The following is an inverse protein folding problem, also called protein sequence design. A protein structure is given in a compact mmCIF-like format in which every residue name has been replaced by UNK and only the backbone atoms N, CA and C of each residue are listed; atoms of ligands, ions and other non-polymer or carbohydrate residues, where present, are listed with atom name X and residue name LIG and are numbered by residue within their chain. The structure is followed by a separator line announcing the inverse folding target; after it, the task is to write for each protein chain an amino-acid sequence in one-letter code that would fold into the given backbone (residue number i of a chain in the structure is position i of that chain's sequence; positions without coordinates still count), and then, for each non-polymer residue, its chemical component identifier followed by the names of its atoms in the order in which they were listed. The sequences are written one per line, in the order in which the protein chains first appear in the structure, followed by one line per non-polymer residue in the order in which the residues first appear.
data_IF_780531978658
#
_entry.id   IF_780531978658
#
_cell.length_a   1.000
_cell.length_b   1.000
_cell.length_c   1.000
_cell.angle_alpha   90.00
_cell.angle_beta   90.00
_cell.angle_gamma   90.00
#
_symmetry.space_group_name_H-M   'P 1'
#
loop_
_entity.id
_entity.type
_entity.pdbx_description
1 polymer ?
#
# COMPACT_ATOMS: atom_id res chain seq x y z
N UNK A 1 -5.00 38.94 39.65
CA UNK A 1 -5.61 38.76 38.12
C UNK A 1 -4.57 37.85 37.66
N UNK A 2 -4.89 36.56 37.92
CA UNK A 2 -5.24 35.32 36.91
C UNK A 2 -4.46 34.69 36.11
N UNK A 3 -3.82 34.04 36.42
CA UNK A 3 -3.00 32.78 35.80
C UNK A 3 -4.59 32.02 34.97
N UNK A 4 -4.17 31.68 33.71
CA UNK A 4 -5.18 30.95 32.70
C UNK A 4 -4.27 29.47 32.90
N UNK A 5 -4.67 27.94 33.14
CA UNK A 5 -3.87 26.79 32.43
C UNK A 5 -4.51 26.19 31.67
N UNK A 6 -3.68 26.00 30.41
CA UNK A 6 -4.07 25.09 29.54
C UNK A 6 -4.71 24.10 29.92
N UNK A 7 -6.20 23.89 28.99
CA UNK A 7 -6.32 22.63 29.07
C UNK A 7 -6.40 21.80 27.89
N UNK A 8 -4.99 20.69 28.05
CA UNK A 8 -4.72 19.96 26.85
C UNK A 8 -5.74 18.59 27.33
N UNK A 9 -6.88 18.68 26.55
CA UNK A 9 -7.69 17.69 26.12
C UNK A 9 -7.41 16.63 25.53
N UNK A 10 -6.41 15.76 26.22
CA UNK A 10 -6.48 14.28 25.88
C UNK A 10 -7.99 13.61 25.98
N UNK A 11 -8.30 13.15 24.33
CA UNK A 11 -9.51 12.62 23.74
C UNK A 11 -8.92 11.33 23.98
N UNK A 12 -8.97 10.54 24.74
CA UNK A 12 -9.00 9.42 24.99
C UNK A 12 -9.78 8.33 24.31
N UNK A 13 -9.83 7.72 23.15
CA UNK A 13 -10.58 6.88 22.12
C UNK A 13 -11.18 5.86 23.03
N UNK A 14 -12.05 5.42 23.49
CA UNK A 14 -12.73 4.10 23.98
C UNK A 14 -12.21 2.62 23.56
N UNK A 15 -11.62 2.45 24.17
CA UNK A 15 -11.55 0.79 23.97
C UNK A 15 -13.12 -0.35 24.19
N UNK A 16 -13.56 -0.18 22.73
CA UNK A 16 -14.59 -1.25 23.32
C UNK A 16 -14.91 -1.65 21.78
N UNK A 17 -14.19 -2.53 21.22
CA UNK A 17 -14.68 -3.53 20.63
C UNK A 17 -13.68 -5.03 21.07
N UNK A 18 -14.40 -5.80 21.95
CA UNK A 18 -13.83 -6.96 22.53
C UNK A 18 -14.62 -7.81 22.74
N UNK A 19 -15.47 -8.43 22.63
CA UNK A 19 -15.59 -10.02 23.23
C UNK A 19 -16.27 -10.73 22.21
N UNK A 20 -16.13 -12.11 21.69
CA UNK A 20 -17.12 -13.51 21.14
C UNK A 20 -17.54 -13.18 19.43
N UNK A 21 -16.65 -14.11 19.50
CA UNK A 21 -17.66 -15.90 18.89
C UNK A 21 -16.80 -16.56 18.39
N UNK A 22 -16.57 -17.95 18.84
CA UNK A 22 -16.31 -19.16 18.80
C UNK A 22 -17.34 -20.13 17.84
N UNK A 23 -17.09 -20.76 16.63
CA UNK A 23 -17.42 -22.46 16.33
C UNK A 23 -17.68 -22.19 14.71
N UNK A 24 -16.75 -23.13 14.36
CA UNK A 24 -16.90 -24.21 13.51
C UNK A 24 -17.80 -23.66 12.01
N UNK A 25 -17.02 -23.75 10.80
CA UNK A 25 -17.74 -24.72 9.74
C UNK A 25 -16.66 -25.41 8.77
N UNK A 26 -16.63 -26.06 8.64
CA UNK A 26 -16.03 -27.19 7.77
C UNK A 26 -16.38 -26.65 5.98
N UNK A 27 -15.27 -26.70 5.15
CA UNK A 27 -15.17 -26.96 3.65
C UNK A 27 -13.71 -27.03 3.41
N UNK A 28 -13.79 -28.33 2.46
CA UNK A 28 -12.56 -28.77 1.67
C UNK A 28 -12.39 -27.78 0.30
N UNK A 29 -11.30 -27.42 -0.25
CA UNK A 29 -11.03 -26.31 -0.98
C UNK A 29 -9.75 -26.96 -1.88
N UNK A 30 -9.62 -27.51 -3.00
CA UNK A 30 -8.18 -27.66 -3.45
C UNK A 30 -8.29 -26.35 -4.78
N UNK A 31 -7.15 -25.65 -4.82
CA UNK A 31 -6.49 -25.65 -5.95
C UNK A 31 -5.31 -24.54 -5.82
N UNK A 32 -3.92 -24.76 -6.25
CA UNK A 32 -3.30 -24.89 -7.69
C UNK A 32 -2.03 -23.50 -7.00
N UNK A 33 -1.04 -23.88 -7.07
CA UNK A 33 0.32 -22.43 -7.20
C UNK A 33 0.51 -21.97 -8.06
N UNK A 34 0.57 -20.58 -8.43
CA UNK A 34 1.12 -20.09 -9.41
C UNK A 34 1.99 -19.44 -8.95
N UNK A 35 2.89 -19.01 -8.43
CA UNK A 35 3.41 -17.24 -7.81
C UNK A 35 4.60 -17.09 -9.33
N UNK A 36 4.50 -15.96 -9.69
CA UNK A 36 5.27 -15.10 -10.36
C UNK A 36 5.55 -13.96 -9.56
N UNK A 37 7.10 -13.98 -8.64
CA UNK A 37 7.56 -12.59 -8.06
C UNK A 37 7.76 -11.46 -9.32
N UNK A 38 6.96 -10.48 -9.09
CA UNK A 38 6.80 -9.25 -9.98
C UNK A 38 7.47 -7.99 -9.25
N UNK A 39 8.30 -7.63 -10.20
CA UNK A 39 9.05 -6.12 -9.85
C UNK A 39 8.20 -5.30 -9.46
N UNK A 40 9.16 -4.60 -8.95
CA UNK A 40 8.37 -3.20 -8.36
C UNK A 40 7.21 -2.35 -9.36
N UNK A 41 6.30 -2.56 -9.91
CA UNK A 41 5.25 -2.16 -11.20
C UNK A 41 5.15 -0.98 -10.82
N UNK A 42 5.61 0.07 -11.87
CA UNK A 42 5.53 1.40 -11.73
C UNK A 42 4.22 2.10 -11.34
N UNK A 43 4.08 3.13 -11.69
CA UNK A 43 2.71 3.87 -11.28
C UNK A 43 1.75 3.82 -12.61
N UNK A 44 1.05 2.97 -13.52
CA UNK A 44 0.71 2.64 -15.05
C UNK A 44 0.08 4.89 -15.04
N UNK A 45 0.13 5.05 -16.13
CA UNK A 45 -0.14 6.34 -17.19
C UNK A 45 -1.68 5.92 -16.81
N UNK A 46 -2.13 4.81 -17.49
CA UNK A 46 -3.58 4.22 -18.14
C UNK A 46 -3.87 3.25 -16.89
N UNK A 47 -4.94 3.94 -16.73
CA UNK A 47 -5.85 3.51 -15.77
C UNK A 47 -7.52 4.24 -15.39
N UNK A 48 -8.03 3.93 -14.08
CA UNK A 48 -8.93 4.51 -13.14
C UNK A 48 -8.19 5.35 -12.24
N UNK A 49 -8.81 6.55 -12.35
CA UNK A 49 -8.81 7.71 -11.09
C UNK A 49 -8.96 6.81 -9.54
N UNK A 50 -8.68 7.11 -8.62
CA UNK A 50 -8.91 6.83 -7.75
C UNK A 50 -9.58 7.95 -6.76
N UNK A 51 -8.54 9.33 -6.88
CA UNK A 51 -9.76 10.39 -6.57
C UNK A 51 -10.74 11.08 -7.19
N UNK A 52 -12.04 11.27 -6.79
CA UNK A 52 -13.33 11.68 -7.75
C UNK A 52 -12.73 13.59 -7.87
N UNK A 53 -13.45 13.88 -9.02
CA UNK A 53 -13.71 15.49 -9.07
C UNK A 53 -13.39 16.11 -7.53
N UNK A 54 -14.60 15.62 -6.90
CA UNK A 54 -14.95 16.31 -5.44
C UNK A 54 -13.85 16.17 -4.55
N UNK A 55 -12.57 15.46 -4.72
CA UNK A 55 -11.35 15.21 -4.08
C UNK A 55 -10.47 15.75 -4.53
N UNK A 56 -10.34 16.24 -5.31
CA UNK A 56 -9.35 17.01 -6.89
C UNK A 56 -9.44 18.56 -5.92
N UNK A 57 -10.45 19.12 -6.34
CA UNK A 57 -10.94 20.23 -5.89
C UNK A 57 -11.41 20.71 -4.24
N UNK A 58 -11.72 19.79 -3.97
CA UNK A 58 -11.44 19.83 -2.14
C UNK A 58 -10.14 19.99 -1.73
N UNK A 59 -9.26 19.24 -1.60
CA UNK A 59 -7.97 19.06 -1.88
C UNK A 59 -7.47 20.89 -2.60
N UNK A 60 -7.67 20.77 -3.43
CA UNK A 60 -7.32 22.08 -4.00
C UNK A 60 -7.89 23.50 -3.36
N UNK A 61 -8.91 23.63 -2.67
CA UNK A 61 -9.14 24.66 -2.13
C UNK A 61 -8.94 24.55 -0.93
N UNK A 62 -8.19 23.30 0.03
CA UNK A 62 -7.73 23.22 1.34
C UNK A 62 -6.41 23.73 1.52
N UNK A 63 -5.76 24.52 0.08
CA UNK A 63 -4.21 24.63 -0.07
C UNK A 63 -4.54 26.52 0.72
N UNK A 64 -5.53 26.91 0.19
CA UNK A 64 -5.92 28.25 0.10
C UNK A 64 -5.37 29.67 -0.84
N UNK A 65 -4.92 28.58 -1.93
CA UNK A 65 -4.13 29.19 -3.07
C UNK A 65 -5.69 29.16 -4.05
N UNK A 66 -5.45 30.65 -4.54
CA UNK A 66 -6.31 31.25 -5.77
C UNK A 66 -6.05 30.67 -6.92
N UNK A 67 -6.43 29.79 -8.26
CA UNK A 67 -6.86 29.72 -9.26
C UNK A 67 -6.95 30.58 -9.95
N UNK A 68 -6.36 30.75 -11.17
CA UNK A 68 -6.13 31.76 -12.16
C UNK A 68 -6.78 31.04 -13.75
N UNK A 69 -6.77 29.59 -13.62
CA UNK A 69 -7.35 28.78 -14.69
C UNK A 69 -9.12 29.54 -15.22
N UNK A 70 -9.45 29.28 -16.36
CA UNK A 70 -10.44 30.10 -17.38
C UNK A 70 -11.60 29.60 -16.38
N UNK A 71 -11.71 28.26 -16.10
CA UNK A 71 -12.86 28.47 -15.47
C UNK A 71 -12.87 27.64 -13.74
N UNK A 72 -13.93 27.58 -13.18
CA UNK A 72 -13.95 26.90 -11.39
C UNK A 72 -13.06 25.86 -11.26
N UNK A 73 -12.38 25.40 -10.10
CA UNK A 73 -11.53 24.18 -9.74
C UNK A 73 -12.20 23.23 -9.61
N UNK A 74 -13.59 22.98 -9.26
CA UNK A 74 -14.55 22.29 -9.55
C UNK A 74 -14.96 21.90 -11.31
N UNK A 75 -15.22 22.72 -11.81
CA UNK A 75 -15.33 22.69 -13.53
C UNK A 75 -14.05 21.76 -14.19
N UNK A 76 -13.14 22.22 -13.81
CA UNK A 76 -11.39 21.94 -14.14
C UNK A 76 -11.23 20.09 -13.67
N UNK A 77 -11.43 20.17 -12.44
CA UNK A 77 -11.14 18.67 -11.27
C UNK A 77 -12.21 17.51 -12.63
N UNK A 78 -13.39 18.39 -12.76
CA UNK A 78 -14.32 17.51 -13.98
C UNK A 78 -13.72 16.60 -14.47
N UNK A 79 -13.31 18.05 -15.80
CA UNK A 79 -12.71 17.67 -17.08
C UNK A 79 -11.61 16.61 -16.84
N UNK A 80 -10.92 17.06 -15.84
CA UNK A 80 -9.37 15.73 -15.86
C UNK A 80 -10.17 14.09 -15.42
N UNK A 81 -10.89 14.00 -14.83
CA UNK A 81 -12.00 13.12 -14.33
C UNK A 81 -12.33 12.32 -15.37
N UNK A 82 -13.10 13.39 -16.06
CA UNK A 82 -14.12 12.75 -17.60
C UNK A 82 -13.23 12.53 -18.44
N UNK A 83 -11.84 13.21 -19.05
CA UNK A 83 -11.63 12.71 -20.49
C UNK A 83 -10.37 11.92 -20.37
N UNK A 84 -9.81 11.77 -18.73
CA UNK A 84 -8.82 10.77 -18.30
C UNK A 84 -10.17 9.08 -18.64
N UNK A 85 -10.98 9.01 -18.02
CA UNK A 85 -12.18 8.32 -17.58
C UNK A 85 -12.37 7.77 -19.57
N UNK A 86 -12.53 8.86 -20.37
CA UNK A 86 -12.72 8.09 -21.37
C UNK A 86 -11.82 7.64 -22.51
N UNK A 87 -10.60 8.09 -22.08
CA UNK A 87 -9.29 7.56 -22.46
C UNK A 87 -8.68 6.80 -21.78
N UNK A 88 -9.02 6.32 -20.76
CA UNK A 88 -8.53 4.94 -19.81
C UNK A 88 -7.45 5.87 -19.13
N UNK A 89 -7.33 7.28 -19.36
CA UNK A 89 -5.62 7.77 -18.55
C UNK A 89 -6.99 7.98 -16.87
N UNK A 90 -5.32 7.92 -16.01
CA UNK A 90 -5.67 8.46 -14.52
C UNK A 90 -5.73 9.38 -14.38
N UNK A 91 -7.08 10.22 -14.64
CA UNK A 91 -6.98 11.96 -14.42
C UNK A 91 -7.04 12.30 -13.66
N UNK A 92 -6.79 12.00 -11.87
CA UNK A 92 -6.15 12.35 -11.00
C UNK A 92 -4.65 12.62 -10.86
N UNK A 93 -3.96 12.09 -11.51
CA UNK A 93 -2.76 12.04 -11.65
C UNK A 93 -2.70 12.86 -12.84
N UNK A 94 -3.45 12.94 -13.66
CA UNK A 94 -2.81 14.03 -14.95
C UNK A 94 -3.37 15.18 -14.36
N UNK A 95 -4.35 15.37 -13.51
CA UNK A 95 -4.42 16.94 -12.88
C UNK A 95 -3.58 17.30 -11.72
N UNK A 96 -2.93 16.16 -10.91
CA UNK A 96 -1.69 16.20 -10.05
C UNK A 96 -0.61 17.04 -11.15
N UNK A 97 -0.13 16.76 -12.20
CA UNK A 97 0.79 17.26 -13.33
C UNK A 97 0.70 18.49 -13.58
N UNK A 98 -0.65 18.88 -13.47
CA UNK A 98 -1.26 20.12 -14.02
C UNK A 98 -0.90 21.13 -12.76
N UNK A 99 -0.98 20.76 -11.82
CA UNK A 99 -0.49 21.55 -10.68
C UNK A 99 0.95 21.95 -10.73
N UNK A 100 1.50 20.62 -10.75
CA UNK A 100 3.13 20.78 -11.12
C UNK A 100 3.47 21.97 -12.10
N UNK A 101 3.22 21.88 -13.33
CA UNK A 101 3.35 22.50 -14.24
C UNK A 101 2.70 23.87 -14.75
N UNK A 102 1.80 24.28 -13.96
CA UNK A 102 1.38 25.49 -13.69
C UNK A 102 1.38 26.49 -12.80
N UNK A 103 2.62 25.81 -11.51
CA UNK A 103 2.51 26.14 -10.37
C UNK A 103 0.63 26.56 -9.38
N UNK A 104 0.10 25.58 -9.38
CA UNK A 104 -0.87 25.58 -8.78
C UNK A 104 -1.81 26.70 -9.56
N UNK A 105 -1.92 26.48 -10.92
CA UNK A 105 -2.68 27.06 -11.25
C UNK A 105 -2.43 28.67 -11.39
N UNK A 106 -1.25 28.56 -10.63
CA UNK A 106 -0.89 30.53 -10.98
C UNK A 106 -0.25 30.78 -12.31
N UNK A 107 0.18 29.79 -13.36
CA UNK A 107 0.71 29.85 -14.68
C UNK A 107 1.93 31.07 -14.26
N UNK A 108 2.63 31.24 -15.21
CA UNK A 108 4.43 31.45 -15.53
C UNK A 108 3.40 32.89 -16.69
N UNK A 109 4.68 33.62 -16.77
CA UNK A 109 4.04 34.68 -17.89
C UNK A 109 4.76 34.15 -19.70
N UNK A 110 5.10 32.88 -19.21
CA UNK A 110 5.25 32.14 -20.75
C UNK A 110 4.74 30.99 -21.32
N UNK A 111 3.36 30.41 -20.07
CA UNK A 111 1.72 30.01 -20.42
C UNK A 111 1.03 30.60 -19.61
N UNK A 112 -0.09 31.12 -20.26
CA UNK A 112 -0.33 32.33 -19.56
C UNK A 112 -1.88 31.49 -19.54
N UNK A 113 -2.93 31.75 -18.29
CA UNK A 113 -4.05 31.14 -17.84
C UNK A 113 -4.82 31.04 -19.12
N UNK A 114 -5.34 32.38 -20.07
CA UNK A 114 -6.06 32.24 -21.33
C UNK A 114 -5.46 31.39 -22.28
N UNK A 115 -4.39 30.65 -21.99
CA UNK A 115 -3.81 29.56 -23.03
C UNK A 115 -4.77 28.20 -22.59
N UNK A 116 -5.09 28.23 -21.90
CA UNK A 116 -5.97 26.94 -21.50
C UNK A 116 -4.76 25.84 -21.74
N UNK A 117 -3.57 25.78 -21.32
CA UNK A 117 -2.26 24.69 -21.55
C UNK A 117 -2.10 24.10 -20.06
N UNK A 118 -2.36 23.51 -19.50
CA UNK A 118 -2.19 22.95 -18.51
C UNK A 118 -1.21 22.44 -17.87
N UNK A 119 -0.47 21.70 -19.26
CA UNK A 119 0.61 20.68 -19.00
C UNK A 119 2.02 20.64 -19.74
N UNK A 120 2.33 22.12 -19.96
CA UNK A 120 3.11 22.88 -20.72
C UNK A 120 3.90 22.40 -22.39
N UNK A 121 2.48 22.01 -22.93
CA UNK A 121 2.65 21.58 -24.10
C UNK A 121 2.99 22.66 -25.23
N UNK A 122 4.37 22.33 -25.89
CA UNK A 122 5.12 23.50 -26.59
C UNK A 122 6.02 24.38 -25.90
N UNK A 123 6.10 24.63 -24.75
CA UNK A 123 6.48 25.39 -24.25
C UNK A 123 8.51 25.63 -24.17
N UNK A 124 9.12 25.60 -24.89
CA UNK A 124 10.63 25.04 -24.91
C UNK A 124 11.20 26.47 -24.59
N UNK A 125 12.28 26.20 -24.08
CA UNK A 125 13.48 26.84 -23.27
C UNK A 125 13.63 27.96 -24.47
N UNK A 126 13.93 27.74 -26.04
CA UNK A 126 14.30 28.11 -26.82
C UNK A 126 13.13 28.86 -27.98
N UNK A 127 11.73 29.03 -27.62
CA UNK A 127 10.65 29.11 -28.29
C UNK A 127 9.43 30.09 -27.84
N UNK A 128 8.45 30.79 -28.21
CA UNK A 128 7.73 31.45 -27.91
C UNK A 128 6.67 31.05 -27.82
N UNK A 129 5.81 30.13 -28.30
CA UNK A 129 4.80 29.62 -28.52
C UNK A 129 4.49 28.37 -27.91
N UNK A 130 4.01 28.42 -26.64
CA UNK A 130 3.31 27.83 -25.84
C UNK A 130 1.81 27.02 -26.91
N UNK A 131 1.62 25.80 -26.69
CA UNK A 131 0.17 25.58 -27.07
C UNK A 131 -0.96 26.29 -26.81
N UNK A 132 -1.95 26.90 -27.39
CA UNK A 132 -3.32 27.61 -27.13
C UNK A 132 -4.35 26.72 -27.39
N UNK A 133 -5.36 26.14 -26.62
CA UNK A 133 -6.51 25.65 -26.56
C UNK A 133 -7.55 26.54 -26.31
N UNK A 134 -8.78 26.31 -27.50
CA UNK A 134 -9.86 27.12 -27.28
C UNK A 134 -10.65 27.78 -25.98
N UNK A 135 -10.53 26.36 -25.18
CA UNK A 135 -11.54 26.41 -23.47
C UNK A 135 -10.82 25.25 -22.67
N UNK A 136 -11.09 25.56 -21.42
CA UNK A 136 -10.22 25.07 -20.39
C UNK A 136 -10.15 23.01 -20.88
N UNK A 137 -11.45 22.72 -21.40
CA UNK A 137 -12.33 21.05 -21.59
C UNK A 137 -11.04 20.67 -22.45
N UNK A 138 -10.83 21.47 -24.06
CA UNK A 138 -10.09 21.04 -24.92
C UNK A 138 -8.85 21.05 -24.39
N UNK A 139 -7.99 22.01 -23.67
CA UNK A 139 -6.80 21.70 -22.99
C UNK A 139 -6.29 20.67 -21.77
N UNK A 140 -7.43 20.55 -21.13
CA UNK A 140 -6.96 19.17 -20.80
C UNK A 140 -7.28 17.66 -21.24
N UNK A 141 -8.13 17.34 -22.41
CA UNK A 141 -8.37 16.69 -23.68
C UNK A 141 -6.52 16.74 -24.38
N UNK A 142 -6.44 17.45 -25.02
CA UNK A 142 -4.90 17.89 -25.22
C UNK A 142 -3.52 17.28 -24.63
N UNK A 143 -3.67 17.17 -22.90
CA UNK A 143 -3.19 16.83 -22.09
C UNK A 143 -2.77 15.10 -22.08
N UNK A 144 -4.61 14.71 -21.72
CA UNK A 144 -4.88 13.21 -21.63
C UNK A 144 -4.88 12.35 -23.04
N UNK A 145 -4.54 13.36 -24.29
CA UNK A 145 -4.39 12.21 -25.47
C UNK A 145 -3.06 12.49 -25.48
N UNK A 146 -2.19 13.52 -24.86
CA UNK A 146 -0.52 13.19 -24.87
C UNK A 146 -0.08 12.49 -24.08
N UNK A 147 -0.43 12.38 -22.91
CA UNK A 147 0.05 10.91 -22.15
C UNK A 147 -0.59 9.84 -22.59
N UNK A 148 -1.59 9.53 -23.01
CA UNK A 148 -2.14 8.35 -23.87
C UNK A 148 -1.05 8.07 -24.74
N UNK A 149 -0.63 8.81 -25.67
CA UNK A 149 0.39 8.67 -26.61
C UNK A 149 1.53 8.20 -26.18
N UNK A 150 2.12 8.38 -24.89
CA UNK A 150 3.29 8.35 -24.19
C UNK A 150 2.91 6.72 -23.57
N UNK A 151 1.84 6.07 -23.00
CA UNK A 151 1.66 5.22 -22.04
C UNK A 151 1.07 4.00 -23.40
N UNK A 152 0.21 4.43 -24.06
CA UNK A 152 -0.29 3.41 -24.89
C UNK A 152 0.42 2.74 -26.46
N UNK A 153 0.65 1.73 -26.50
CA UNK A 153 1.64 1.41 -27.96
C UNK A 153 0.85 1.13 -28.90
N UNK A 154 -0.60 1.04 -29.10
CA UNK A 154 -0.86 0.43 -30.04
C UNK A 154 -2.20 2.34 -30.56
N UNK A 155 -1.79 3.27 -29.50
CA UNK A 155 -2.64 4.52 -29.62
C UNK A 155 -2.86 4.99 -31.35
N UNK A 156 -3.57 5.00 -31.94
CA UNK A 156 -3.75 5.57 -33.38
C UNK A 156 -4.94 6.86 -33.03
N UNK A 157 -5.42 8.09 -33.96
CA UNK A 157 -6.19 9.34 -34.16
C UNK A 157 -6.95 8.67 -34.27
N UNK A 158 -7.64 7.89 -34.72
CA UNK A 158 -8.98 6.67 -34.78
C UNK A 158 -9.28 5.80 -33.43
N UNK A 159 -8.37 5.80 -33.07
CA UNK A 159 -8.89 4.96 -31.30
C UNK A 159 -8.90 5.61 -29.64
N UNK A 160 -8.68 7.52 -30.05
CA UNK A 160 -9.09 8.48 -29.41
C UNK A 160 -10.50 8.30 -29.05
N UNK A 161 -10.93 8.21 -28.14
CA UNK A 161 -12.19 8.54 -27.04
C UNK A 161 -12.65 10.45 -28.50
N UNK A 162 -12.11 11.31 -28.14
CA UNK A 162 -12.43 12.34 -29.02
C UNK A 162 -11.59 12.97 -29.47
N UNK A 163 -12.01 13.80 -30.65
CA UNK A 163 -11.51 13.68 -31.61
C UNK A 163 -9.93 14.26 -31.39
N UNK A 164 -8.91 14.43 -32.01
CA UNK A 164 -7.41 14.63 -32.02
C UNK A 164 -7.58 16.31 -31.84
N UNK A 165 -6.90 16.86 -30.16
CA UNK A 165 -6.43 17.99 -30.25
C UNK A 165 -5.15 18.43 -29.73
N UNK A 166 -4.18 17.24 -29.47
CA UNK A 166 -3.05 17.75 -29.14
C UNK A 166 -2.26 17.89 -30.29
N UNK A 167 -1.67 18.77 -31.09
CA UNK A 167 -1.10 19.02 -32.24
C UNK A 167 0.20 18.23 -32.33
N UNK A 168 0.91 17.64 -31.00
CA UNK A 168 1.66 16.80 -30.50
C UNK A 168 2.09 15.52 -30.60
N UNK A 169 0.35 15.11 -30.79
CA UNK A 169 0.30 13.85 -30.44
C UNK A 169 1.23 12.94 -31.52
N UNK A 170 1.23 13.29 -32.63
CA UNK A 170 2.60 12.28 -34.00
C UNK A 170 4.03 12.85 -33.60
N UNK A 171 4.74 13.54 -32.69
CA UNK A 171 5.45 13.88 -32.13
C UNK A 171 5.89 13.02 -31.18
N UNK A 172 5.17 12.17 -30.65
CA UNK A 172 5.90 10.79 -29.33
C UNK A 172 5.90 10.01 -30.82
N UNK A 173 7.17 9.32 -30.77
CA UNK A 173 7.27 8.40 -31.23
C UNK A 173 8.82 7.44 -30.60
N UNK A 174 8.63 6.03 -30.62
CA UNK A 174 7.27 5.35 -31.13
C UNK A 174 6.54 5.48 -29.60
N UNK A 175 5.19 5.21 -29.83
CA UNK A 175 3.87 5.48 -28.60
C UNK A 175 4.30 4.15 -27.88
N UNK A 176 3.86 4.16 -26.59
CA UNK A 176 4.35 3.64 -25.34
C UNK A 176 5.41 4.10 -24.83
N UNK A 177 6.35 4.88 -25.44
CA UNK A 177 7.40 4.99 -25.06
C UNK A 177 8.06 5.19 -23.47
N UNK A 178 7.07 5.26 -22.59
CA UNK A 178 6.24 5.89 -21.08
C UNK A 178 5.47 4.95 -20.67
N UNK A 179 5.31 3.83 -19.96
CA UNK A 179 4.33 3.48 -19.53
C UNK A 179 4.06 3.65 -17.79
N UNK A 180 5.27 4.18 -17.50
CA UNK A 180 4.78 4.44 -16.02
C UNK A 180 4.83 6.09 -15.31
N UNK A 181 4.22 6.18 -14.64
CA UNK A 181 4.76 8.07 -14.21
C UNK A 181 6.02 8.46 -13.89
N UNK A 182 6.77 7.71 -13.89
CA UNK A 182 8.23 7.16 -12.94
C UNK A 182 9.07 6.69 -14.39
N UNK A 183 8.81 6.90 -15.47
CA UNK A 183 9.23 7.17 -16.60
C UNK A 183 9.51 8.74 -17.00
N UNK A 184 8.67 9.41 -16.34
CA UNK A 184 8.64 11.24 -16.86
C UNK A 184 9.48 12.01 -16.94
N UNK A 185 10.54 11.83 -16.02
CA UNK A 185 11.44 12.39 -16.04
C UNK A 185 13.02 12.55 -16.93
N UNK A 186 14.08 12.79 -16.95
CA UNK A 186 14.66 12.69 -17.67
C UNK A 186 15.22 12.82 -19.14
N UNK A 187 14.24 13.88 -19.47
CA UNK A 187 14.01 14.19 -21.12
C UNK A 187 12.87 13.83 -21.44
N UNK A 188 12.07 12.58 -20.32
CA UNK A 188 10.99 12.13 -21.18
C UNK A 188 9.62 13.03 -21.69
N UNK A 189 9.40 13.80 -20.25
CA UNK A 189 8.65 14.80 -20.22
C UNK A 189 9.15 16.30 -20.09
N UNK A 190 10.05 15.88 -18.68
CA UNK A 190 10.71 17.19 -18.26
C UNK A 190 12.34 16.34 -18.28
N UNK A 191 12.64 17.20 -18.31
CA UNK A 191 14.47 17.18 -17.80
C UNK A 191 14.94 16.86 -17.10
N UNK A 192 13.87 17.50 -15.63
CA UNK A 192 14.61 17.41 -14.23
C UNK A 192 14.02 15.89 -14.12
N UNK A 193 15.27 14.93 -13.64
CA UNK A 193 15.60 13.46 -13.17
C UNK A 193 13.77 13.47 -12.16
N UNK A 194 14.03 14.41 -11.35
CA UNK A 194 13.33 13.51 -10.27
C UNK A 194 11.59 14.42 -10.18
N UNK A 195 11.01 14.44 -11.82
CA UNK A 195 9.99 15.07 -11.97
C UNK A 195 8.81 14.27 -11.84
N UNK A 196 8.90 12.70 -11.77
CA UNK A 196 7.41 11.75 -11.39
C UNK A 196 7.31 12.03 -10.09
N UNK A 197 7.91 12.21 -9.31
CA UNK A 197 8.14 12.51 -7.94
C UNK A 197 7.64 13.32 -7.21
N UNK A 198 7.42 14.23 -8.12
CA UNK A 198 6.38 15.68 -7.70
C UNK A 198 5.35 15.58 -8.01
N UNK A 199 5.34 15.23 -9.10
CA UNK A 199 3.84 15.16 -9.53
C UNK A 199 3.05 13.86 -8.35
N UNK A 200 3.97 12.40 -8.75
CA UNK A 200 3.09 11.88 -7.78
C UNK A 200 3.04 12.07 -5.91
N UNK A 201 3.92 12.88 -5.62
CA UNK A 201 3.46 14.03 -4.13
C UNK A 201 2.52 14.61 -4.01
N UNK A 202 1.99 15.42 -5.28
CA UNK A 202 0.86 16.03 -5.67
C UNK A 202 -0.78 15.08 -5.28
N UNK A 203 -0.38 14.29 -6.10
CA UNK A 203 -1.65 12.62 -5.94
C UNK A 203 -1.44 12.24 -4.15
N UNK A 204 -0.74 11.66 -4.22
CA UNK A 204 -0.37 11.93 -2.63
C UNK A 204 -1.20 12.44 -1.60
N UNK A 205 -1.07 14.00 -1.63
CA UNK A 205 -1.30 14.85 -0.90
C UNK A 205 -2.48 15.07 -1.18
N UNK A 206 -3.28 14.89 -2.30
CA UNK A 206 -5.38 14.50 -2.87
C UNK A 206 -5.30 13.44 -1.93
N UNK A 207 -5.18 12.24 -2.17
CA UNK A 207 -5.58 10.97 -2.02
C UNK A 207 -5.51 10.97 0.09
N UNK A 208 -4.73 11.81 0.54
CA UNK A 208 -4.19 11.99 2.32
C UNK A 208 -5.63 12.81 2.62
N UNK A 209 -6.29 14.03 1.94
CA UNK A 209 -6.89 14.67 2.14
C UNK A 209 -8.18 14.15 1.40
N UNK A 210 -8.66 13.07 0.64
CA UNK A 210 -9.85 12.36 0.36
C UNK A 210 -9.87 11.20 1.61
N UNK A 211 -9.02 10.66 1.90
CA UNK A 211 -8.95 10.03 3.30
C UNK A 211 -9.57 10.34 4.33
N UNK A 212 -9.54 11.74 4.57
CA UNK A 212 -10.09 12.26 5.80
C UNK A 212 -11.50 13.41 5.32
N UNK A 213 -11.75 13.51 4.32
CA UNK A 213 -12.65 14.38 3.71
C UNK A 213 -13.61 14.02 2.64
N UNK A 214 -13.17 13.28 1.80
CA UNK A 214 -13.29 12.73 0.38
C UNK A 214 -13.92 11.41 0.72
N UNK A 215 -14.60 11.42 -1.12
CA UNK A 215 -15.56 9.31 -1.28
C UNK A 215 -14.25 8.69 -2.08
N UNK A 216 -13.55 9.10 -2.05
CA UNK A 216 -11.83 7.58 -2.22
C UNK A 216 -11.96 7.13 -0.87
N UNK A 217 -12.02 7.46 0.31
CA UNK A 217 -12.10 6.77 1.63
C UNK A 217 -11.91 5.29 1.56
N UNK A 218 -12.55 4.93 0.75
CA UNK A 218 -12.38 3.41 0.67
C UNK A 218 -12.31 2.74 -0.82
N UNK A 219 -11.49 3.40 -1.48
CA UNK A 219 -10.43 3.19 -2.90
C UNK A 219 -10.04 1.74 -2.55
N UNK A 220 -9.67 1.01 -3.72
CA UNK A 220 -10.34 1.37 -4.67
C UNK A 220 -12.11 0.76 -4.64
N UNK A 221 -12.99 0.58 -3.44
CA UNK A 221 -14.14 0.10 -3.58
C UNK A 221 -15.24 1.48 -3.21
N UNK A 222 -15.90 1.27 -3.72
CA UNK A 222 -17.28 2.39 -3.76
C UNK A 222 -17.98 3.01 -2.63
N UNK A 223 -18.19 1.46 -1.27
CA UNK A 223 -18.19 1.45 -0.23
C UNK A 223 -17.54 1.01 0.88
N UNK A 224 -17.91 0.56 1.98
CA UNK A 224 -17.47 0.25 3.16
C UNK A 224 -17.47 -1.02 3.09
N UNK A 225 -18.94 -1.77 3.07
CA UNK A 225 -18.90 -2.95 2.71
C UNK A 225 -17.52 -4.14 1.82
N UNK A 226 -17.53 -4.15 0.65
CA UNK A 226 -16.40 -4.68 -0.08
C UNK A 226 -15.03 -3.97 0.36
N UNK A 227 -14.53 -3.08 1.30
CA UNK A 227 -13.31 -3.13 1.24
C UNK A 227 -13.41 -3.34 2.87
N UNK A 228 -14.21 -3.54 3.78
CA UNK A 228 -14.10 -4.48 4.90
C UNK A 228 -14.07 -5.94 4.47
N UNK A 229 -14.92 -6.72 3.73
CA UNK A 229 -14.56 -7.90 3.23
C UNK A 229 -13.18 -8.12 2.87
N UNK A 230 -13.10 -7.25 2.21
CA UNK A 230 -11.89 -7.37 1.44
C UNK A 230 -10.14 -6.95 2.62
N UNK A 231 -10.14 -6.08 3.18
CA UNK A 231 -9.64 -6.12 4.61
C UNK A 231 -9.24 -7.28 5.36
N UNK A 232 -10.04 -8.51 5.92
CA UNK A 232 -10.63 -9.48 6.44
C UNK A 232 -10.13 -10.80 5.64
N UNK A 233 -9.77 -10.98 3.90
CA UNK A 233 -9.66 -11.57 3.04
C UNK A 233 -7.83 -11.03 3.10
N UNK A 234 -7.26 -10.13 3.30
CA UNK A 234 -6.18 -9.39 2.64
C UNK A 234 -5.34 -9.70 4.48
N UNK A 235 -5.70 -9.25 5.48
CA UNK A 235 -5.08 -9.27 7.20
C UNK A 235 -5.06 -10.43 7.33
N UNK A 236 -6.28 -11.17 7.48
CA UNK A 236 -6.80 -12.12 8.12
C UNK A 236 -6.68 -13.61 7.52
N UNK A 237 -6.94 -13.72 5.90
CA UNK A 237 -6.82 -14.71 5.35
C UNK A 237 -8.47 -15.52 5.26
N UNK A 238 -8.88 -15.14 5.24
CA UNK A 238 -10.75 -15.54 6.05
C UNK A 238 -11.45 -13.97 5.70
N UNK A 239 -12.94 -14.75 5.33
CA UNK A 239 -14.03 -13.82 5.18
C UNK A 239 -14.39 -13.41 7.25
N UNK A 240 -15.04 -12.40 6.67
CA UNK A 240 -15.40 -11.68 7.84
C UNK A 240 -16.68 -12.56 7.90
N UNK A 241 -17.57 -12.41 9.05
CA UNK A 241 -19.06 -12.94 9.82
C UNK A 241 -19.78 -11.91 9.41
N UNK A 242 -20.98 -12.00 8.84
CA UNK A 242 -22.25 -11.39 8.23
C UNK A 242 -22.37 -10.35 9.93
N UNK A 243 -22.07 -10.75 11.25
CA UNK A 243 -22.02 -9.99 12.37
C UNK A 243 -20.80 -8.67 12.45
N UNK A 244 -19.54 -9.32 12.66
CA UNK A 244 -18.30 -8.58 11.91
C UNK A 244 -18.13 -8.09 10.79
N UNK A 245 -18.92 -8.34 9.65
CA UNK A 245 -18.75 -7.50 8.62
C UNK A 245 -19.68 -5.81 8.63
N UNK A 246 -20.93 -6.38 9.75
CA UNK A 246 -22.11 -4.91 10.15
C UNK A 246 -21.42 -4.19 11.24
N UNK A 247 -20.98 -4.75 12.34
CA UNK A 247 -19.99 -3.96 13.18
C UNK A 247 -18.92 -2.95 12.33
N UNK A 248 -18.13 -3.15 11.65
CA UNK A 248 -16.78 -2.53 10.87
C UNK A 248 -17.32 -1.40 9.84
N UNK A 249 -18.02 -1.69 9.24
CA UNK A 249 -19.31 -1.15 8.59
C UNK A 249 -20.21 -0.23 8.62
N UNK A 250 -20.35 -0.53 9.52
CA UNK A 250 -20.87 0.34 10.77
C UNK A 250 -19.56 1.82 11.56
N UNK A 251 -18.98 1.16 12.00
CA UNK A 251 -17.86 1.94 12.34
C UNK A 251 -17.16 2.95 11.59
N UNK A 252 -17.04 2.07 10.35
CA UNK A 252 -16.23 3.37 9.53
C UNK A 252 -17.24 4.48 8.79
N UNK A 253 -18.36 4.34 8.53
CA UNK A 253 -19.47 5.09 8.30
C UNK A 253 -19.73 6.16 9.14
N UNK A 254 -19.79 5.71 10.20
CA UNK A 254 -19.72 6.58 11.19
C UNK A 254 -18.75 7.52 11.52
N UNK A 255 -17.70 6.98 10.85
CA UNK A 255 -16.69 8.02 11.47
C UNK A 255 -15.72 7.45 12.33
N UNK A 256 -16.32 6.68 13.43
CA UNK A 256 -15.69 5.90 14.73
C UNK A 256 -14.50 5.53 14.51
N UNK A 257 -14.13 4.85 13.50
CA UNK A 257 -13.02 4.55 12.67
C UNK A 257 -12.34 4.63 11.30
N UNK A 258 -11.04 4.79 10.71
CA UNK A 258 -10.19 5.10 9.80
C UNK A 258 -10.19 3.91 8.97
N UNK A 259 -10.56 3.76 7.30
CA UNK A 259 -9.99 2.82 6.78
C UNK A 259 -8.75 2.01 7.01
N UNK A 260 -7.66 2.65 7.20
CA UNK A 260 -6.52 2.03 7.35
C UNK A 260 -6.53 1.24 9.37
N UNK A 261 -6.98 2.40 9.76
CA UNK A 261 -6.73 1.55 11.38
C UNK A 261 -8.41 0.56 11.40
N UNK A 262 -9.24 0.47 10.51
CA UNK A 262 -9.68 -0.79 10.67
C UNK A 262 -8.63 -2.04 10.28
N UNK A 263 -7.62 -1.88 9.09
CA UNK A 263 -7.09 -2.99 8.92
C UNK A 263 -5.69 -3.33 10.24
N UNK A 264 -5.26 -1.75 10.43
CA UNK A 264 -4.32 -2.09 11.92
C UNK A 264 -5.00 -2.99 12.94
N UNK A 265 -6.35 -2.75 13.42
CA UNK A 265 -7.14 -3.26 14.45
C UNK A 265 -7.24 -5.01 13.71
N UNK A 266 -7.52 -4.61 12.82
CA UNK A 266 -7.66 -6.34 11.91
C UNK A 266 -6.30 -6.88 12.80
N UNK A 267 -5.14 -6.45 11.90
CA UNK A 267 -3.72 -6.93 12.45
C UNK A 267 -3.58 -6.81 13.91
N UNK A 268 -3.45 -6.18 14.39
CA UNK A 268 -3.12 -6.13 16.17
C UNK A 268 -4.30 -6.95 16.93
N UNK A 269 -5.35 -7.28 16.40
CA UNK A 269 -6.37 -8.14 17.14
C UNK A 269 -6.49 -9.49 17.03
N UNK A 270 -7.30 -9.74 16.18
CA UNK A 270 -7.29 -11.27 15.87
C UNK A 270 -5.54 -11.97 15.12
N UNK A 271 -5.53 -10.70 14.26
CA UNK A 271 -3.90 -10.94 13.58
C UNK A 271 -2.45 -11.10 14.50
N UNK A 272 -2.65 -10.73 16.00
CA UNK A 272 -1.63 -10.74 16.62
C UNK A 272 -1.68 -12.16 17.35
N UNK A 273 -2.52 -12.98 17.18
CA UNK A 273 -2.68 -14.38 17.58
C UNK A 273 -2.84 -15.66 16.35
N UNK A 274 -2.96 -15.26 14.84
CA UNK A 274 -3.03 -15.71 14.01
C UNK A 274 -1.70 -15.61 13.01
N UNK A 275 -1.85 -14.54 12.09
CA UNK A 275 -1.22 -14.15 11.15
C UNK A 275 0.43 -14.11 11.97
N UNK A 276 0.62 -13.14 13.00
CA UNK A 276 1.73 -12.68 13.84
C UNK A 276 2.29 -13.77 14.08
N UNK A 277 1.84 -14.36 14.86
CA UNK A 277 2.67 -15.91 15.78
C UNK A 277 3.35 -16.17 14.43
N UNK A 278 1.88 -16.75 13.14
CA UNK A 278 2.56 -18.16 12.32
C UNK A 278 3.92 -17.42 11.44
N UNK A 279 3.62 -15.85 11.13
CA UNK A 279 5.10 -15.15 10.96
C UNK A 279 6.31 -15.42 11.53
N UNK A 280 6.25 -15.22 12.64
CA UNK A 280 7.61 -15.30 14.01
C UNK A 280 7.77 -16.42 13.79
N UNK A 281 6.97 -17.81 13.77
CA UNK A 281 7.74 -19.19 14.03
C UNK A 281 8.25 -19.63 13.16
N UNK A 282 7.91 -19.35 11.60
CA UNK A 282 8.52 -19.39 10.23
C UNK A 282 9.80 -18.53 10.60
N UNK A 283 9.85 -17.26 10.73
CA UNK A 283 11.26 -16.77 10.73
C UNK A 283 11.98 -17.28 11.68
N UNK A 284 11.77 -17.89 13.49
CA UNK A 284 12.03 -18.74 14.02
C UNK A 284 12.83 -20.02 13.46
N UNK A 285 12.15 -20.45 12.75
CA UNK A 285 12.65 -21.86 12.43
C UNK A 285 12.87 -21.65 11.33
N UNK A 286 13.02 -21.20 10.43
CA UNK A 286 13.14 -21.53 8.95
C UNK A 286 14.08 -19.96 8.56
N UNK A 287 13.96 -19.39 9.37
CA UNK A 287 15.36 -17.94 8.84
C UNK A 287 14.02 -17.33 7.68
N UNK A 288 12.85 -17.01 7.32
CA UNK A 288 12.26 -16.36 6.53
C UNK A 288 11.07 -16.40 6.75
N UNK A 289 10.46 -15.65 6.15
CA UNK A 289 8.60 -15.25 6.29
C UNK A 289 8.08 -16.64 5.76
N UNK A 290 6.89 -16.69 6.09
CA UNK A 290 6.08 -17.72 5.26
C UNK A 290 5.91 -17.10 3.25
N UNK A 291 5.23 -18.06 2.71
CA UNK A 291 4.55 -17.46 1.35
C UNK A 291 3.33 -17.66 1.46
N UNK A 292 2.62 -17.02 0.47
CA UNK A 292 1.69 -16.85 0.70
C UNK A 292 0.15 -17.91 1.07
N UNK A 293 0.88 -19.39 0.76
CA UNK A 293 -0.58 -20.11 0.78
C UNK A 293 0.31 -20.87 2.01
N UNK A 294 1.63 -20.83 2.58
CA UNK A 294 1.77 -21.16 3.76
C UNK A 294 1.34 -20.29 4.83
N UNK A 295 1.22 -18.99 4.89
CA UNK A 295 0.90 -18.16 5.42
C UNK A 295 -0.83 -18.09 5.60
N UNK A 296 -1.82 -18.45 4.55
CA UNK A 296 -3.26 -18.44 4.34
C UNK A 296 -3.67 -19.79 5.23
N UNK A 297 -2.42 -21.35 4.58
CA UNK A 297 -2.77 -22.50 5.57
C UNK A 297 -3.34 -22.59 7.11
N UNK A 298 -1.49 -22.25 7.71
CA UNK A 298 -1.65 -22.05 8.69
C UNK A 298 -2.45 -20.78 9.84
N UNK A 299 -2.99 -19.74 9.38
CA UNK A 299 -3.70 -18.70 9.70
C UNK A 299 -5.13 -19.71 9.51
N UNK A 300 -5.87 -20.22 9.03
CA UNK A 300 -6.80 -21.23 9.01
C UNK A 300 -6.78 -21.81 9.83
N UNK A 301 -5.80 -22.55 10.45
CA UNK A 301 -5.62 -23.73 11.18
C UNK A 301 -5.60 -23.24 12.45
N UNK A 302 -4.91 -21.64 12.80
CA UNK A 302 -5.04 -21.30 13.81
C UNK A 302 -6.59 -20.96 14.32
N UNK A 303 -7.09 -20.69 13.27
CA UNK A 303 -8.49 -20.34 13.90
C UNK A 303 -9.30 -21.05 13.76
N UNK A 304 -9.19 -22.31 13.42
CA UNK A 304 -9.88 -23.33 13.12
C UNK A 304 -9.39 -24.97 14.90
N UNK A 305 -8.56 -23.58 15.56
CA UNK A 305 -8.50 -24.14 16.89
C UNK A 305 -7.11 -25.09 16.97
N UNK A 306 -6.65 -25.40 16.27
CA UNK A 306 -5.34 -25.65 16.24
C UNK A 306 -3.70 -24.83 17.17
N UNK A 307 -3.29 -25.68 18.03
CA UNK A 307 -2.29 -24.75 19.07
C UNK A 307 -1.19 -24.56 18.06
N UNK A 308 -0.31 -22.93 18.17
CA UNK A 308 0.89 -22.90 17.82
C UNK A 308 1.88 -23.88 17.76
N UNK A 309 2.29 -24.94 18.68
CA UNK A 309 3.05 -26.09 18.73
C UNK A 309 2.49 -26.98 17.98
N UNK A 310 1.32 -27.02 17.20
CA UNK A 310 1.53 -28.00 15.99
C UNK A 310 1.49 -27.65 14.83
N UNK A 311 2.10 -26.02 14.75
CA UNK A 311 2.61 -25.49 13.66
C UNK A 311 4.49 -25.36 13.58
N UNK A 312 4.40 -25.25 14.89
CA UNK A 312 5.77 -25.58 15.13
C UNK A 312 6.39 -27.15 14.90
N UNK A 313 5.61 -28.52 15.30
CA UNK A 313 6.64 -29.67 14.82
C UNK A 313 6.00 -30.01 13.60
N UNK A 314 5.09 -29.25 12.22
CA UNK A 314 5.40 -29.60 11.23
C UNK A 314 6.27 -28.92 10.25
N UNK A 315 6.60 -27.68 11.11
CA UNK A 315 7.64 -27.14 10.13
C UNK A 315 8.93 -27.55 10.77
N UNK A 316 9.34 -28.18 11.92
CA UNK A 316 10.33 -28.72 12.42
C UNK A 316 11.17 -29.85 11.68
N UNK A 317 9.71 -30.77 11.60
CA UNK A 317 9.44 -32.24 10.67
C UNK A 317 9.52 -32.11 9.36
N UNK A 318 9.20 -30.75 9.13
CA UNK A 318 9.09 -30.39 7.38
C UNK A 318 10.45 -31.03 6.70
N UNK A 319 9.68 -31.10 4.85
CA UNK A 319 11.38 -31.50 4.23
C UNK A 319 11.95 -30.03 3.82
N UNK A 320 11.28 -29.09 4.42
CA UNK A 320 12.41 -27.96 4.11
C UNK A 320 13.31 -27.81 5.07
N UNK A 321 12.82 -28.11 6.54
CA UNK A 321 13.53 -27.67 7.69
C UNK A 321 14.69 -29.03 7.68
N UNK A 322 14.71 -29.88 6.91
CA UNK A 322 15.80 -31.07 6.37
C UNK A 322 16.40 -30.72 5.72
N UNK A 323 15.97 -30.08 4.47
CA UNK A 323 16.67 -30.11 3.29
C UNK A 323 17.84 -27.91 3.82
N UNK A 324 17.03 -27.21 4.80
CA UNK A 324 18.43 -26.24 5.01
C UNK A 324 19.10 -26.54 6.15
N UNK A 325 18.67 -27.26 6.95
CA UNK A 325 19.55 -27.66 7.89
C UNK A 325 19.69 -28.84 8.66
N UNK A 326 19.19 -29.53 7.55
CA UNK A 326 19.61 -31.34 8.15
C UNK A 326 18.91 -31.56 9.74
N UNK A 327 19.51 -32.86 10.09
CA UNK A 327 18.80 -33.19 11.60
C UNK A 327 20.35 -32.50 12.63
N UNK A 328 19.86 -31.73 13.04
CA UNK A 328 20.57 -30.59 14.16
C UNK A 328 20.32 -31.63 15.25
N UNK A 329 21.72 -31.60 15.74
CA UNK A 329 21.86 -32.12 17.73
C UNK A 329 21.02 -30.72 18.75
N UNK A 330 21.05 -31.29 19.88
CA UNK A 330 20.55 -30.52 20.60
C UNK A 330 21.32 -28.95 20.46
N UNK A 331 22.90 -28.77 20.12
CA UNK A 331 23.80 -27.77 20.24
C UNK A 331 23.34 -27.12 19.30
N UNK A 332 23.38 -27.74 17.49
CA UNK A 332 23.22 -26.94 16.22
C UNK A 332 21.53 -26.79 16.20
N UNK A 333 20.61 -27.10 16.86
CA UNK A 333 19.48 -26.82 16.97
C UNK A 333 18.97 -25.39 17.80
N UNK A 334 19.89 -25.35 19.17
CA UNK A 334 20.05 -23.97 19.65
C UNK A 334 21.05 -22.63 19.02
N UNK A 335 21.75 -23.16 18.37
CA UNK A 335 22.76 -22.11 17.39
C UNK A 335 21.87 -21.06 16.39
N UNK A 336 20.87 -22.47 15.75
CA UNK A 336 20.22 -22.39 14.90
C UNK A 336 19.22 -20.84 14.83
N UNK A 337 17.92 -21.50 16.29
CA UNK A 337 17.27 -20.43 16.96
C UNK A 337 17.69 -19.08 16.92
N UNK A 338 19.00 -19.59 17.91
CA UNK A 338 20.28 -17.65 18.37
C UNK A 338 20.26 -17.08 17.00
N UNK A 339 20.42 -17.70 15.93
CA UNK A 339 20.82 -17.28 14.40
C UNK A 339 19.47 -16.33 14.00
N UNK A 340 18.72 -16.91 13.95
CA UNK A 340 17.25 -16.69 13.40
C UNK A 340 16.22 -15.74 14.19
N UNK A 341 16.57 -15.69 15.16
CA UNK A 341 15.61 -15.11 16.09
C UNK A 341 16.34 -13.87 16.84
N UNK A 342 17.62 -13.73 17.06
CA UNK A 342 18.58 -12.98 18.17
C UNK A 342 19.94 -12.70 17.55
N UNK A 343 19.97 -13.09 15.73
CA UNK A 343 20.99 -12.61 14.84
C UNK A 343 22.49 -12.51 15.80
N UNK A 344 22.16 -13.30 16.48
CA UNK A 344 23.73 -13.72 17.52
C UNK A 344 23.51 -15.20 17.62
N UNK A 345 24.79 -15.32 17.90
CA UNK A 345 25.65 -16.61 18.61
C UNK A 345 25.01 -16.75 20.11
N UNK A 346 24.97 -17.69 20.43
CA UNK A 346 24.77 -18.35 22.19
C UNK A 346 25.90 -17.86 22.84
N UNK A 347 25.47 -16.86 23.81
CA UNK A 347 26.69 -16.71 25.25
C UNK A 347 26.77 -18.31 25.37
N UNK A 348 28.00 -18.78 25.66
CA UNK A 348 28.64 -19.59 26.82
C UNK A 348 27.22 -19.93 27.68
N UNK A 349 26.35 -19.53 28.75
CA UNK A 349 25.36 -20.09 29.89
C UNK A 349 24.45 -20.01 29.35
N UNK A 350 23.86 -19.32 28.19
CA UNK A 350 22.62 -18.95 27.54
C UNK A 350 22.68 -20.55 26.47
N UNK A 351 23.63 -20.74 25.96
CA UNK A 351 23.60 -22.31 24.97
C UNK A 351 23.76 -23.28 25.75
N UNK A 352 24.17 -23.09 26.93
CA UNK A 352 24.54 -24.48 28.11
C UNK A 352 23.06 -24.37 28.62
N UNK A 353 22.99 -23.64 28.87
CA UNK A 353 21.06 -24.35 29.17
C UNK A 353 20.28 -24.67 28.78
N UNK A 354 19.99 -24.04 27.66
CA UNK A 354 19.24 -24.63 26.53
C UNK A 354 19.34 -26.06 25.84
N UNK A 355 20.91 -26.23 25.49
CA UNK A 355 21.41 -27.75 25.65
C UNK A 355 21.02 -28.48 26.51
N UNK A 356 21.30 -28.28 28.02
CA UNK A 356 20.79 -29.03 28.97
C UNK A 356 19.50 -29.30 28.76
N UNK A 357 18.23 -28.56 28.58
CA UNK A 357 16.94 -28.20 29.06
C UNK A 357 16.77 -29.43 27.81
N UNK A 358 16.82 -29.63 26.58
CA UNK A 358 16.65 -30.84 25.42
C UNK A 358 17.36 -31.94 26.02
N UNK A 359 17.96 -32.17 26.53
CA UNK A 359 19.18 -33.57 26.81
C UNK A 359 18.29 -33.89 28.11
N UNK A 360 17.91 -33.34 29.01
CA UNK A 360 17.43 -33.75 30.79
C UNK A 360 16.06 -34.29 30.36
N UNK A 361 15.15 -33.92 29.25
CA UNK A 361 14.25 -34.76 29.28
C UNK A 361 12.65 -33.64 29.13
N UNK A 362 13.04 -32.26 29.67
CA UNK A 362 11.98 -31.76 29.66
C UNK A 362 11.66 -30.86 29.20
N UNK A 363 11.86 -30.54 28.14
CA UNK A 363 11.92 -30.11 26.60
C UNK A 363 12.20 -30.64 25.50
N UNK A 364 10.93 -30.09 24.64
CA UNK A 364 10.92 -30.42 23.20
C UNK A 364 11.73 -29.50 22.26
N UNK A 365 12.21 -30.05 21.28
CA UNK A 365 12.72 -28.54 20.18
C UNK A 365 11.84 -27.91 19.78
N UNK A 366 10.59 -28.28 19.85
CA UNK A 366 8.76 -27.47 19.87
C UNK A 366 8.74 -26.52 20.68
N UNK A 367 8.81 -27.01 22.12
CA UNK A 367 8.55 -25.78 22.95
C UNK A 367 10.05 -24.62 23.03
N UNK A 368 10.83 -25.56 22.78
CA UNK A 368 12.36 -24.05 22.38
C UNK A 368 11.75 -23.42 21.63
N UNK A 369 11.42 -23.90 20.26
CA UNK A 369 11.42 -23.07 18.93
C UNK A 369 10.28 -21.97 19.41
N UNK A 370 8.85 -22.43 20.04
CA UNK A 370 7.58 -21.79 20.85
C UNK A 370 8.55 -20.57 21.66
N UNK A 371 9.28 -20.91 22.79
CA UNK A 371 9.41 -20.21 23.67
C UNK A 371 10.83 -18.87 23.17
N UNK A 372 11.44 -19.03 22.02
CA UNK A 372 12.36 -18.16 21.37
C UNK A 372 11.41 -17.66 20.78
N UNK A 373 10.69 -17.58 19.65
CA UNK A 373 8.96 -17.23 18.59
C UNK A 373 8.68 -16.39 19.33
N UNK A 374 7.84 -16.14 20.56
CA UNK A 374 7.19 -15.86 21.57
C UNK A 374 7.79 -14.98 22.33
N UNK A 375 9.28 -15.07 22.87
CA UNK A 375 9.97 -14.10 23.63
C UNK A 375 9.31 -12.76 23.10
N UNK A 376 9.66 -11.71 24.36
CA UNK A 376 9.21 -10.54 24.09
C UNK A 376 10.21 -10.11 23.20
N UNK A 377 11.64 -9.83 23.40
CA UNK A 377 12.58 -9.95 23.02
C UNK A 377 12.65 -10.13 21.26
N UNK A 378 12.32 -11.38 20.61
CA UNK A 378 11.71 -11.83 19.40
C UNK A 378 10.29 -10.81 19.03
N UNK A 379 9.49 -10.42 19.89
CA UNK A 379 8.31 -9.65 19.15
C UNK A 379 8.52 -8.53 18.97
N UNK A 380 9.69 -7.77 20.04
CA UNK A 380 10.23 -6.28 19.67
C UNK A 380 10.72 -5.96 18.98
N UNK A 381 11.93 -7.51 18.49
CA UNK A 381 12.79 -7.14 17.05
C UNK A 381 12.54 -7.63 16.00
N UNK A 382 11.21 -7.88 15.88
CA UNK A 382 10.67 -8.82 14.46
C UNK A 382 9.05 -8.07 14.35
N UNK A 383 8.75 -6.79 14.73
CA UNK A 383 7.77 -6.28 14.56
C UNK A 383 7.57 -5.44 13.47
N UNK A 384 8.70 -4.55 13.11
CA UNK A 384 8.65 -4.21 11.80
C UNK A 384 8.65 -5.09 10.61
N UNK A 385 9.05 -6.04 10.61
CA UNK A 385 9.49 -7.24 9.66
C UNK A 385 8.53 -8.07 9.82
N UNK A 386 7.77 -8.25 10.43
CA UNK A 386 6.41 -9.28 10.74
C UNK A 386 5.04 -8.54 10.07
N UNK A 387 5.24 -6.89 10.74
CA UNK A 387 4.29 -5.77 10.43
C UNK A 387 4.08 -6.07 8.64
N UNK A 388 5.48 -5.46 7.85
CA UNK A 388 5.53 -5.45 6.67
C UNK A 388 5.47 -6.81 5.84
N UNK A 389 6.23 -8.20 6.50
CA UNK A 389 5.61 -9.04 5.96
C UNK A 389 3.93 -9.38 5.85
N UNK A 390 3.00 -9.17 6.80
CA UNK A 390 1.43 -10.17 6.92
C UNK A 390 1.00 -8.54 5.65
N UNK A 391 1.43 -7.18 6.00
CA UNK A 391 0.32 -6.66 5.20
C UNK A 391 1.28 -6.72 3.50
N UNK A 392 2.01 -6.67 3.37
CA UNK A 392 2.32 -6.92 1.68
C UNK A 392 1.97 -8.23 1.42
N UNK A 393 2.29 -9.22 2.25
CA UNK A 393 1.42 -10.53 1.74
C UNK A 393 0.37 -10.57 1.58
N UNK A 394 -0.95 -9.88 2.48
CA UNK A 394 -1.94 -9.51 2.85
C UNK A 394 -2.60 -8.50 1.25
N UNK A 395 -2.09 -7.33 1.13
CA UNK A 395 -2.90 -6.60 0.22
C UNK A 395 -2.01 -6.03 -1.26
N UNK A 396 -1.17 -6.70 -0.99
CA UNK A 396 -0.16 -6.30 -2.50
C UNK A 396 0.11 -7.97 -3.01
N UNK A 397 -0.27 -9.00 -2.14
CA UNK A 397 0.00 -10.30 -2.51
C UNK A 397 1.13 -11.13 -2.73
N UNK A 398 2.20 -10.20 -2.37
CA UNK A 398 3.36 -10.01 -2.72
C UNK A 398 4.33 -10.15 -1.63
N UNK A 399 5.60 -11.00 -2.00
CA UNK A 399 6.98 -10.52 -0.42
C UNK A 399 7.03 -9.19 -0.48
N UNK A 400 7.46 -8.97 0.67
CA UNK A 400 8.11 -7.44 0.74
C UNK A 400 10.01 -7.86 0.07
N UNK A 401 10.17 -7.34 -0.05
CA UNK A 401 12.04 -7.35 -0.86
C UNK A 401 12.60 -6.77 0.76
N UNK A 402 13.92 -6.85 0.87
CA UNK A 402 14.90 -6.54 2.03
C UNK A 402 14.62 -4.92 1.93
N UNK A 403 15.00 -4.15 0.47
CA UNK A 403 14.26 -2.49 0.37
C UNK A 403 12.78 -2.31 1.29
N UNK A 404 11.87 -3.11 0.80
CA UNK A 404 10.57 -2.74 1.80
C UNK A 404 10.46 -2.61 3.07
N UNK A 405 11.30 -4.02 3.38
CA UNK A 405 11.44 -3.91 5.24
C UNK A 405 12.15 -2.83 5.66
N UNK A 406 13.67 -2.49 4.76
CA UNK A 406 14.06 -1.71 5.13
C UNK A 406 13.87 -0.32 5.20
N UNK A 407 12.88 0.36 4.21
CA UNK A 407 12.58 1.68 4.31
C UNK A 407 11.03 1.38 5.26
N UNK A 408 10.20 0.39 5.66
CA UNK A 408 8.89 0.51 6.79
C UNK A 408 9.77 0.62 7.64
N UNK A 409 10.64 -0.03 8.34
CA UNK A 409 11.77 0.07 9.29
C UNK A 409 12.04 1.48 9.59
N UNK A 410 12.58 1.97 8.79
CA UNK A 410 13.48 3.04 8.90
C UNK A 410 12.44 4.14 9.09
N UNK A 411 11.22 4.56 8.49
CA UNK A 411 9.87 4.77 8.71
C UNK A 411 9.27 4.95 10.12
N UNK A 412 9.00 3.56 10.99
CA UNK A 412 8.92 3.49 12.44
C UNK A 412 9.98 3.91 13.24
N UNK A 413 11.04 3.85 12.89
CA UNK A 413 12.24 4.63 13.65
C UNK A 413 11.82 6.12 13.63
N UNK A 414 11.47 6.60 12.58
CA UNK A 414 11.16 8.18 12.61
C UNK A 414 9.26 8.52 13.44
N UNK A 415 9.43 7.14 14.32
CA UNK A 415 8.03 7.19 14.64
C UNK A 415 6.89 7.83 13.82
N UNK A 416 7.08 7.00 12.51
CA UNK A 416 5.57 6.73 11.14
C UNK A 416 4.80 6.11 12.39
N UNK A 417 3.49 6.03 11.84
CA UNK A 417 2.06 5.63 12.86
C UNK A 417 1.82 4.60 11.97
N UNK A 418 1.65 2.96 12.01
CA UNK A 418 1.38 1.70 11.14
C UNK A 418 0.30 2.16 10.09
N UNK A 419 -0.90 3.26 10.73
CA UNK A 419 -1.93 3.80 9.90
C UNK A 419 -1.42 4.55 8.75
N UNK A 420 -0.21 5.42 9.04
CA UNK A 420 0.20 5.82 7.97
C UNK A 420 0.65 4.97 6.58
N UNK A 421 1.33 4.23 7.07
CA UNK A 421 2.52 3.01 6.29
C UNK A 421 1.40 2.51 5.70
N UNK A 422 -0.11 1.52 6.46
CA UNK A 422 -0.81 1.19 6.07
C UNK A 422 -1.48 1.98 4.55
N UNK A 423 -2.14 3.17 4.95
CA UNK A 423 -2.37 3.93 3.61
C UNK A 423 -1.41 4.02 2.76
N UNK A 424 0.00 4.55 2.76
CA UNK A 424 0.89 3.81 1.39
C UNK A 424 0.67 2.94 0.71
N UNK A 425 0.18 1.66 1.49
CA UNK A 425 -0.15 0.27 1.10
C UNK A 425 -1.43 -0.02 0.30
N UNK A 426 -2.38 1.02 0.53
CA UNK A 426 -3.57 0.70 0.01
C UNK A 426 -3.95 1.95 -1.20
N UNK A 427 -3.01 2.71 -1.00
CA UNK A 427 -3.02 3.68 -2.26
C UNK A 427 -2.35 3.08 -3.73
N UNK A 428 -1.28 2.25 -3.46
CA UNK A 428 -0.18 1.93 -4.36
C UNK A 428 -0.59 1.20 -5.28
N UNK A 429 -0.53 1.70 -6.57
CA UNK A 429 -0.96 0.57 -7.92
C UNK A 429 -0.99 -0.59 -7.63
N UNK A 430 -0.50 -1.57 -6.96
CA UNK A 430 -0.46 -2.70 -6.58
C UNK A 430 -1.43 -3.40 -6.03
N UNK A 431 -2.16 -2.58 -5.10
CA UNK A 431 -3.45 -2.86 -4.33
C UNK A 431 -4.32 -2.42 -5.25
N UNK A 432 -4.23 -1.34 -5.90
CA UNK A 432 -5.58 -0.65 -6.81
C UNK A 432 -5.75 -1.71 -7.95
N UNK A 433 -4.71 -2.64 -8.33
CA UNK A 433 -5.12 -3.13 -9.93
C UNK A 433 -5.20 -4.50 -9.34
N UNK A 434 -5.68 -4.83 -8.44
CA UNK A 434 -6.14 -6.03 -7.87
C UNK A 434 -7.59 -5.91 -7.60
N UNK A 435 -8.62 -4.85 -8.27
CA UNK A 435 -10.54 -4.84 -8.31
C UNK A 435 -10.08 -3.53 -9.41
#
# INVERSE_FOLDING_TARGET
MSVHPQIRSTRRVPAVVLALVSVLASATGVLVGGGLASAAAGTPVMGRSVASASDLAGWFRSTGIESRATVDIDELARYYIEEGADEGVAGDIAFAQSIVETGYFRFSERVKPEFNNFSGLGAVDSGTTAEVFPDAQTGVRAQIQHLRAYADEDVTESSLAHPLVDTRFHLVKPKGKATDWEDFGSGVWATDPVYAGKVLRVRIEILQWARQHGTARYAPFATAEPFVEQGFRDVLSREATSGEALLWVTALEDGAVTPENFLVELFSGEGATTVQQVTRLYMAALGRIPDRDGMGYWTNRRKAGDPLARLADQVIGSPEFEKRFGSPDSEGFVELLYRNVLDREPDAKGGAYWVSALETGGWTPTRVLLTFSESIENRERTAAQVETSVLHLGLWEDRPTDTDIREWTERRERGEELEDLVFTLVINTRYLSRF
#
